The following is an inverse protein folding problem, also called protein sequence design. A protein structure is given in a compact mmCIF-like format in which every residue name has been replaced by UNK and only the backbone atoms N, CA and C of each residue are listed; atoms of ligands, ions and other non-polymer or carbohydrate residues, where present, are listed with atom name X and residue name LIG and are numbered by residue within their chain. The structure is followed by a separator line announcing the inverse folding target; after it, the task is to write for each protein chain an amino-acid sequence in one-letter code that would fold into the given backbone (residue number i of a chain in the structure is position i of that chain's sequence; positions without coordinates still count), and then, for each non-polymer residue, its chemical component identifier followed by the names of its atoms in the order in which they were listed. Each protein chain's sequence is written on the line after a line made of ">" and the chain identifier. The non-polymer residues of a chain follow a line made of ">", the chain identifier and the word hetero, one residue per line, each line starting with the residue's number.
data_IF_131256088785
#
_entry.id   IF_131256088785
#
_cell.length_a   1.000
_cell.length_b   1.000
_cell.length_c   1.000
_cell.angle_alpha   90.00
_cell.angle_beta   90.00
_cell.angle_gamma   90.00
#
_symmetry.space_group_name_H-M   'P 1'
#
loop_
_entity.id
_entity.type
_entity.pdbx_description
1 polymer ?
#
# COMPACT_ATOMS: atom_id res chain seq x y z
N UNK A 1 -20.64 53.82 -5.22
CA UNK A 1 -20.60 52.89 -4.59
C UNK A 1 -19.79 52.47 -5.83
N UNK A 2 -18.36 52.26 -6.06
CA UNK A 2 -17.28 52.17 -7.03
C UNK A 2 -17.24 50.68 -7.06
N UNK A 3 -17.73 49.35 -7.62
CA UNK A 3 -16.87 48.30 -7.62
C UNK A 3 -15.53 48.48 -7.95
N UNK A 4 -14.81 48.00 -6.98
CA UNK A 4 -13.36 47.56 -7.30
C UNK A 4 -12.98 46.80 -8.11
N UNK A 5 -12.79 46.66 -9.64
CA UNK A 5 -12.58 45.30 -10.53
C UNK A 5 -10.94 44.92 -10.55
N UNK A 6 -10.82 45.00 -9.64
CA UNK A 6 -9.68 44.47 -9.37
C UNK A 6 -9.03 43.26 -8.30
N UNK A 7 -10.04 42.88 -7.29
CA UNK A 7 -10.03 42.07 -6.43
C UNK A 7 -10.78 40.53 -7.22
N UNK A 8 -10.67 40.44 -8.30
CA UNK A 8 -11.20 38.87 -9.27
C UNK A 8 -10.17 37.64 -8.76
N UNK A 9 -9.04 38.14 -8.78
CA UNK A 9 -7.77 36.92 -7.97
C UNK A 9 -8.32 36.30 -6.62
N UNK A 10 -9.14 36.38 -6.10
CA UNK A 10 -9.62 36.21 -4.64
C UNK A 10 -10.54 35.03 -4.90
N UNK A 11 -11.20 34.56 -5.52
CA UNK A 11 -12.30 33.57 -5.98
C UNK A 11 -11.44 32.54 -6.12
N UNK A 12 -11.02 31.84 -4.45
CA UNK A 12 -10.82 30.06 -4.69
C UNK A 12 -11.69 29.41 -5.60
N UNK A 13 -10.99 28.45 -6.90
CA UNK A 13 -11.96 27.99 -7.40
C UNK A 13 -12.50 26.83 -6.42
N UNK A 14 -13.65 26.47 -6.67
CA UNK A 14 -14.38 25.52 -5.80
C UNK A 14 -13.85 24.31 -6.85
N UNK A 15 -13.66 24.29 -7.61
CA UNK A 15 -13.08 23.16 -8.82
C UNK A 15 -12.00 22.32 -8.26
N UNK A 16 -11.78 21.36 -7.47
CA UNK A 16 -10.73 20.68 -7.13
C UNK A 16 -10.35 20.01 -8.68
N UNK A 17 -8.74 20.98 -9.15
CA UNK A 17 -8.28 21.01 -10.13
C UNK A 17 -7.87 19.44 -10.18
N UNK A 18 -7.95 19.35 -11.42
CA UNK A 18 -7.75 17.42 -12.00
C UNK A 18 -6.60 17.30 -11.23
N UNK A 19 -6.06 16.52 -10.32
CA UNK A 19 -5.02 15.50 -10.17
C UNK A 19 -4.36 15.95 -10.94
N UNK A 20 -2.86 16.41 -10.52
CA UNK A 20 -1.44 16.26 -11.22
C UNK A 20 -1.31 14.45 -11.20
N UNK A 21 -0.30 14.34 -12.46
CA UNK A 21 0.08 13.23 -12.74
C UNK A 21 0.80 12.71 -11.33
N UNK A 22 1.75 13.50 -10.74
CA UNK A 22 2.31 12.62 -9.55
C UNK A 22 1.23 12.75 -8.00
N UNK A 23 -0.19 13.76 -8.23
CA UNK A 23 -0.67 13.24 -7.49
C UNK A 23 -1.55 11.77 -7.43
N UNK A 24 -1.67 11.44 -9.09
CA UNK A 24 -2.26 10.36 -9.49
C UNK A 24 -1.84 9.05 -9.06
N UNK A 25 -0.03 8.94 -9.02
CA UNK A 25 0.52 8.11 -8.81
C UNK A 25 0.41 8.28 -7.50
N UNK A 26 0.76 9.05 -5.90
CA UNK A 26 0.98 8.97 -4.85
C UNK A 26 -0.26 8.43 -4.37
N UNK A 27 -1.20 8.84 -5.13
CA UNK A 27 -2.94 8.10 -4.71
C UNK A 27 -3.01 6.81 -4.77
N UNK A 28 -2.51 6.62 -6.04
CA UNK A 28 -2.11 4.81 -6.42
C UNK A 28 -1.59 4.29 -5.54
N UNK A 29 -0.57 4.43 -5.19
CA UNK A 29 0.56 3.71 -4.04
C UNK A 29 0.05 3.69 -3.17
N UNK A 30 -0.72 4.93 -2.45
CA UNK A 30 -1.47 4.34 -0.89
C UNK A 30 -2.60 3.69 -0.88
N UNK A 31 -3.48 3.29 -2.05
CA UNK A 31 -4.15 2.21 -2.48
C UNK A 31 -4.00 0.81 -2.51
N UNK A 32 -2.49 0.92 -3.06
CA UNK A 32 -1.66 0.25 -3.29
C UNK A 32 -1.59 -0.63 -1.87
N UNK A 33 -0.60 0.00 -1.03
CA UNK A 33 0.12 -0.39 0.72
C UNK A 33 -1.39 -0.62 1.24
N UNK A 34 -2.10 0.72 1.11
CA UNK A 34 -3.87 -0.06 2.40
C UNK A 34 -3.96 -0.94 1.76
N UNK A 35 -4.15 -1.48 0.53
CA UNK A 35 -4.77 -2.94 0.25
C UNK A 35 -4.38 -4.07 0.59
N UNK A 36 -2.70 -3.42 0.56
CA UNK A 36 -1.55 -5.16 0.92
C UNK A 36 -1.78 -5.19 2.19
N UNK A 37 -1.51 -3.84 3.12
CA UNK A 37 -2.01 -4.25 4.72
C UNK A 37 -2.55 -4.97 5.07
N UNK A 38 -3.82 -4.64 4.28
CA UNK A 38 -5.57 -5.33 4.36
C UNK A 38 -5.18 -6.33 4.01
N UNK A 39 -5.12 -7.12 2.85
CA UNK A 39 -5.02 -8.32 2.66
C UNK A 39 -4.14 -9.16 3.75
N UNK A 40 -2.83 -8.52 3.87
CA UNK A 40 -1.77 -9.10 4.65
C UNK A 40 -2.57 -9.39 6.25
N UNK A 41 -3.24 -8.45 7.00
CA UNK A 41 -3.80 -8.90 8.07
C UNK A 41 -5.18 -9.78 8.36
N UNK A 42 -6.31 -9.50 6.98
CA UNK A 42 -6.60 -10.30 6.88
C UNK A 42 -6.81 -12.06 7.09
N UNK A 43 -5.94 -12.35 5.79
CA UNK A 43 -5.05 -13.48 5.27
C UNK A 43 -4.39 -14.24 6.52
N UNK A 44 -2.98 -14.01 6.90
CA UNK A 44 -2.19 -13.74 7.48
C UNK A 44 -2.77 -14.21 8.67
N UNK A 45 -3.27 -12.97 9.08
CA UNK A 45 -4.20 -12.79 11.01
C UNK A 45 -4.92 -14.00 10.54
N UNK A 46 -5.81 -14.82 9.99
CA UNK A 46 -6.89 -15.68 9.87
C UNK A 46 -5.39 -17.03 9.99
N UNK A 47 -4.80 -16.78 9.05
CA UNK A 47 -4.08 -18.17 8.89
C UNK A 47 -3.32 -18.61 10.12
N UNK A 48 -2.67 -17.36 10.84
CA UNK A 48 -1.90 -18.02 12.05
C UNK A 48 -2.92 -17.92 13.23
N UNK A 49 -3.99 -17.48 13.47
CA UNK A 49 -5.05 -18.23 14.43
C UNK A 49 -5.48 -19.32 14.15
N UNK A 50 -5.80 -19.95 12.98
CA UNK A 50 -6.19 -21.24 12.44
C UNK A 50 -4.54 -22.40 12.76
N UNK A 51 -3.55 -22.05 12.42
CA UNK A 51 -2.66 -22.66 13.16
C UNK A 51 -2.43 -22.43 14.66
N UNK A 52 -2.42 -21.52 15.45
CA UNK A 52 -2.43 -21.66 16.59
C UNK A 52 -3.76 -22.53 17.27
N UNK A 53 -4.97 -22.25 16.86
CA UNK A 53 -6.29 -23.27 17.32
C UNK A 53 -6.07 -25.02 16.93
N UNK A 54 -5.08 -25.15 16.25
CA UNK A 54 -4.58 -26.71 16.13
C UNK A 54 -3.68 -26.87 17.37
N UNK A 55 -3.14 -25.94 17.74
CA UNK A 55 -1.91 -26.25 18.93
C UNK A 55 -3.23 -26.04 20.27
N UNK A 56 -3.04 -27.43 21.09
CA UNK A 56 -4.49 -27.47 22.15
C UNK A 56 -3.59 -26.60 22.97
N UNK A 57 -4.31 -26.52 24.55
CA UNK A 57 -4.05 -25.91 25.54
C UNK A 57 -2.61 -26.84 26.50
N UNK A 58 -1.61 -26.72 26.50
CA UNK A 58 -0.20 -26.82 26.87
C UNK A 58 -0.67 -27.40 27.84
N UNK A 59 -0.38 -28.87 28.73
CA UNK A 59 -0.91 -29.50 30.03
C UNK A 59 -0.14 -28.90 30.68
N UNK A 60 1.01 -28.63 30.72
CA UNK A 60 1.94 -27.67 31.76
C UNK A 60 2.60 -26.04 31.24
N UNK A 61 2.39 -24.94 31.86
CA UNK A 61 3.23 -23.80 31.16
C UNK A 61 1.83 -22.91 30.62
N UNK A 62 0.68 -22.88 30.92
CA UNK A 62 -0.30 -22.44 30.30
C UNK A 62 0.03 -20.99 31.12
N UNK A 63 0.49 -19.88 29.86
CA UNK A 63 0.94 -18.81 30.62
C UNK A 63 -0.62 -17.98 30.16
N UNK A 64 -0.87 -17.56 31.54
CA UNK A 64 -2.15 -16.68 31.67
C UNK A 64 -2.54 -15.69 31.24
N UNK A 65 -2.89 -14.47 31.24
CA UNK A 65 -3.46 -13.07 30.69
C UNK A 65 -2.66 -12.42 29.87
N UNK A 66 -1.00 -12.49 30.82
CA UNK A 66 0.49 -11.82 29.61
C UNK A 66 0.57 -12.63 28.60
N UNK A 67 0.46 -13.88 28.32
CA UNK A 67 1.10 -14.88 27.50
C UNK A 67 0.44 -14.58 26.42
N UNK A 68 -1.72 -14.42 26.57
CA UNK A 68 -2.16 -14.13 25.67
C UNK A 68 -2.22 -12.93 24.84
N UNK A 69 -1.89 -11.83 25.99
CA UNK A 69 -1.62 -10.54 25.36
C UNK A 69 -0.35 -10.44 24.42
N UNK A 70 0.81 -10.86 24.34
CA UNK A 70 1.77 -10.82 24.19
C UNK A 70 1.74 -12.19 22.57
N UNK A 71 0.84 -13.11 23.03
CA UNK A 71 0.97 -13.86 21.97
C UNK A 71 0.28 -13.37 20.82
N UNK A 72 -0.59 -12.30 20.89
CA UNK A 72 -1.79 -11.07 20.14
C UNK A 72 -0.69 -10.22 19.04
N UNK A 73 -0.26 -9.66 19.94
CA UNK A 73 1.30 -8.53 19.44
C UNK A 73 2.37 -9.75 19.01
N UNK A 74 2.40 -10.83 18.32
CA UNK A 74 3.23 -11.45 17.66
C UNK A 74 2.82 -11.66 16.91
N UNK A 75 1.30 -12.39 16.82
CA UNK A 75 0.76 -12.39 15.76
C UNK A 75 0.39 -11.15 14.44
N UNK A 76 0.67 -9.92 15.41
CA UNK A 76 0.13 -9.00 14.21
C UNK A 76 1.50 -8.59 13.94
N UNK A 77 2.77 -8.39 14.72
CA UNK A 77 4.03 -8.43 13.93
C UNK A 77 4.66 -9.33 12.86
N UNK A 78 4.03 -10.73 13.27
CA UNK A 78 4.42 -11.73 11.91
C UNK A 78 3.68 -11.67 10.87
N UNK A 79 2.25 -11.19 11.61
CA UNK A 79 1.19 -10.67 9.89
C UNK A 79 1.90 -10.10 9.09
N UNK A 80 2.46 -8.88 9.87
CA UNK A 80 3.07 -7.29 8.82
C UNK A 80 4.05 -7.64 8.28
N UNK A 81 5.36 -8.46 8.54
CA UNK A 81 6.50 -9.15 7.76
C UNK A 81 6.27 -10.45 6.61
N UNK A 82 5.36 -11.37 7.13
CA UNK A 82 4.58 -12.16 5.99
C UNK A 82 4.20 -11.01 5.19
N UNK A 83 3.37 -9.88 5.06
CA UNK A 83 2.83 -9.41 4.23
C UNK A 83 3.78 -8.62 3.36
N UNK A 84 4.72 -8.29 3.83
CA UNK A 84 5.64 -7.31 3.28
C UNK A 84 6.71 -8.54 2.23
N UNK A 85 7.45 -9.57 2.78
CA UNK A 85 7.87 -10.07 2.14
C UNK A 85 7.22 -11.09 1.00
N UNK A 86 5.54 -11.09 0.88
CA UNK A 86 5.14 -11.88 0.39
C UNK A 86 3.82 -10.84 -0.40
N UNK A 87 3.90 -9.93 -0.42
CA UNK A 87 2.79 -9.05 -1.28
C UNK A 87 2.80 -8.56 -2.64
N UNK A 88 4.39 -8.96 -3.43
CA UNK A 88 4.56 -8.95 -4.84
C UNK A 88 3.38 -10.43 -5.10
N UNK A 89 3.25 -11.36 -4.18
CA UNK A 89 3.39 -12.71 -5.30
C UNK A 89 1.75 -12.73 -4.66
N UNK A 90 1.31 -12.21 -3.29
CA UNK A 90 -0.34 -12.23 -3.03
C UNK A 90 -1.23 -11.50 -3.49
N UNK A 91 -0.72 -9.98 -2.72
CA UNK A 91 -1.59 -8.88 -2.32
C UNK A 91 -1.32 -8.05 -3.90
N UNK A 92 -0.56 -8.41 -5.17
CA UNK A 92 -0.58 -7.22 -6.09
C UNK A 92 -1.22 -8.02 -6.93
N UNK A 93 -1.20 -9.12 -7.32
CA UNK A 93 -2.38 -9.68 -8.68
C UNK A 93 -3.61 -9.24 -7.90
N UNK A 94 -3.78 -9.78 -6.78
CA UNK A 94 -5.25 -8.58 -6.60
C UNK A 94 -5.66 -7.58 -6.27
N UNK A 95 -4.10 -6.89 -6.22
CA UNK A 95 -4.59 -5.68 -6.39
C UNK A 95 -5.25 -4.94 -7.84
N UNK A 96 -4.48 -5.75 -9.14
CA UNK A 96 -4.16 -5.36 -10.20
C UNK A 96 -5.72 -5.61 -10.73
N UNK A 97 -6.55 -7.13 -10.55
CA UNK A 97 -7.50 -6.97 -10.59
C UNK A 97 -8.94 -6.41 -10.03
N UNK A 98 -8.42 -5.91 -9.14
CA UNK A 98 -9.36 -5.28 -8.23
C UNK A 98 -9.49 -4.03 -8.79
N UNK A 99 -8.22 -2.98 -8.56
CA UNK A 99 -7.81 -1.56 -8.76
C UNK A 99 -6.96 -1.35 -10.11
N UNK A 100 -7.54 -1.60 -11.83
CA UNK A 100 -7.18 -1.45 -12.58
C UNK A 100 -7.00 -0.39 -13.10
N UNK A 101 -7.79 0.77 -12.81
CA UNK A 101 -7.18 2.29 -13.19
C UNK A 101 -5.92 2.64 -12.34
N UNK A 102 -5.91 2.49 -10.88
CA UNK A 102 -4.79 2.66 -9.88
C UNK A 102 -3.20 1.98 -10.96
N UNK A 103 -3.48 0.51 -11.31
CA UNK A 103 -2.68 0.01 -11.51
C UNK A 103 -1.89 0.15 -12.76
N UNK A 104 -3.08 0.67 -13.88
CA UNK A 104 -2.70 1.63 -14.67
C UNK A 104 -1.78 2.67 -14.57
N UNK A 105 -2.01 3.61 -13.85
CA UNK A 105 -1.38 4.42 -13.48
C UNK A 105 0.51 4.52 -13.13
N UNK A 106 0.17 3.30 -11.88
CA UNK A 106 1.42 3.24 -11.39
C UNK A 106 2.37 2.45 -12.77
N UNK A 107 1.82 1.26 -13.12
CA UNK A 107 2.39 0.90 -14.98
C UNK A 107 3.14 1.93 -15.17
N UNK A 108 2.45 2.59 -15.85
CA UNK A 108 2.89 3.83 -16.85
C UNK A 108 3.91 5.12 -15.85
N UNK A 109 4.12 5.07 -14.48
CA UNK A 109 5.19 5.76 -14.16
C UNK A 109 6.45 5.09 -13.73
N UNK A 110 6.44 3.14 -13.79
CA UNK A 110 7.57 2.46 -13.35
C UNK A 110 7.95 2.24 -14.81
N UNK A 111 7.15 2.50 -16.07
CA UNK A 111 7.69 2.38 -17.38
C UNK A 111 8.58 3.38 -17.63
N UNK A 112 8.27 4.36 -17.15
CA UNK A 112 8.98 6.20 -17.08
C UNK A 112 10.12 6.14 -16.36
N UNK A 113 10.02 5.25 -15.27
CA UNK A 113 11.34 5.22 -14.40
C UNK A 113 12.71 4.46 -15.00
N UNK A 114 12.43 3.45 -16.07
CA UNK A 114 13.08 2.15 -16.37
C UNK A 114 14.09 3.39 -17.54
N UNK A 115 15.43 3.52 -17.18
CA UNK A 115 16.37 4.36 -18.39
C UNK A 115 16.40 3.87 -19.23
N UNK A 116 15.71 3.97 -20.05
CA UNK A 116 15.96 3.24 -21.77
C UNK A 116 17.46 3.02 -21.86
N UNK A 117 17.47 1.80 -22.51
CA UNK A 117 18.73 1.42 -23.09
C UNK A 117 19.62 1.96 -24.25
N UNK A 118 18.93 3.24 -24.28
CA UNK A 118 19.35 4.27 -25.53
C UNK A 118 19.77 5.05 -24.15
N UNK A 119 19.65 5.34 -23.17
CA UNK A 119 20.02 6.34 -22.13
C UNK A 119 21.43 5.80 -21.24
N UNK A 120 21.27 4.33 -21.68
CA UNK A 120 22.80 3.58 -20.81
C UNK A 120 23.65 3.64 -22.15
N UNK A 121 23.52 3.43 -23.03
CA UNK A 121 24.52 3.75 -24.55
C UNK A 121 24.94 4.99 -24.94
N UNK A 122 24.24 6.21 -24.29
CA UNK A 122 24.90 7.20 -24.27
C UNK A 122 26.01 7.95 -23.76
N UNK A 123 25.60 7.21 -22.23
CA UNK A 123 26.78 7.39 -20.90
C UNK A 123 27.94 6.39 -21.10
N UNK A 124 27.98 5.18 -21.97
CA UNK A 124 29.16 4.18 -22.58
C UNK A 124 29.67 4.97 -23.44
N UNK A 125 29.47 6.14 -24.55
CA UNK A 125 30.18 6.92 -25.49
C UNK A 125 31.04 7.89 -25.18
N UNK A 126 32.02 7.83 -24.48
CA UNK A 126 32.80 8.48 -23.48
C UNK A 126 34.29 7.45 -23.45
#
# INVERSE_FOLDING_TARGET
>A
MKIDMNNLNAIKPLRAGMPTAQQQVESAEEVRDTFRQFVGEAFFGQMLKSMRSTQGKAAYFHGGHGEEVFRGQLDQVLSEEMTESSADQIADPMFRQQFPAQAAVLAKHDVGLKPSVEDLTSLRRW
#
